data_IF_839546253899
#
_entry.id   IF_839546253899
#
_cell.length_a   1.000
_cell.length_b   1.000
_cell.length_c   1.000
_cell.angle_alpha   90.00
_cell.angle_beta   90.00
_cell.angle_gamma   90.00
#
_symmetry.space_group_name_H-M   'P 1'
#
loop_
_entity.id
_entity.type
_entity.pdbx_description
1 polymer ?
#
# COMPACT_ATOMS: atom_id res chain seq x y z
N UNK A 1 -7.09 3.71 1.04
CA UNK A 1 -7.45 2.15 1.85
C UNK A 1 -6.14 2.05 2.72
N UNK A 2 -5.09 1.91 1.92
CA UNK A 2 -3.98 1.05 2.48
C UNK A 2 -3.39 1.54 3.94
N UNK A 3 -3.56 2.76 4.42
CA UNK A 3 -3.79 3.06 5.60
C UNK A 3 -4.56 2.87 6.59
N UNK A 4 -5.61 2.26 6.23
CA UNK A 4 -6.68 1.64 7.15
C UNK A 4 -6.44 0.26 7.01
N UNK A 5 -6.22 -0.10 6.28
CA UNK A 5 -5.47 -1.78 6.48
C UNK A 5 -4.17 -1.81 6.88
N UNK A 6 -3.34 -1.19 6.75
CA UNK A 6 -2.38 -0.78 8.02
C UNK A 6 -2.19 -0.60 9.29
N UNK A 7 -3.40 0.14 9.63
CA UNK A 7 -3.55 0.54 11.56
C UNK A 7 -4.49 -0.75 11.77
N UNK A 8 -5.52 -1.47 11.06
CA UNK A 8 -6.04 -2.23 11.82
C UNK A 8 -5.08 -3.50 11.84
N UNK A 9 -4.29 -3.80 11.09
CA UNK A 9 -3.03 -4.29 11.40
C UNK A 9 -2.22 -3.88 12.86
N UNK A 10 -2.05 -3.05 13.26
CA UNK A 10 -1.69 -2.33 14.43
C UNK A 10 0.16 -2.04 13.82
N UNK A 11 0.51 -2.22 12.61
CA UNK A 11 2.02 -2.12 12.25
C UNK A 11 2.19 0.23 12.41
N UNK A 12 3.16 0.71 12.47
CA UNK A 12 3.65 1.72 11.91
C UNK A 12 4.28 1.93 10.70
N UNK A 13 4.32 3.13 10.08
CA UNK A 13 5.05 3.34 8.81
C UNK A 13 6.29 2.89 9.02
N UNK A 14 6.71 2.87 9.56
CA UNK A 14 8.37 2.33 9.72
C UNK A 14 8.72 0.66 9.89
N UNK A 15 7.57 -0.31 10.84
CA UNK A 15 7.35 -1.54 10.61
C UNK A 15 7.40 -2.03 9.27
N UNK A 16 6.34 -1.52 8.65
CA UNK A 16 5.28 -1.82 7.41
C UNK A 16 6.61 -1.03 6.14
N UNK A 17 7.44 -0.10 5.84
CA UNK A 17 8.44 -0.36 5.67
C UNK A 17 9.66 -1.31 5.53
N UNK A 18 9.99 -1.68 6.66
CA UNK A 18 10.88 -2.33 6.37
C UNK A 18 10.39 -4.13 6.33
N UNK A 19 9.06 -4.29 6.37
CA UNK A 19 8.44 -5.54 6.30
C UNK A 19 8.32 -5.58 4.49
N UNK A 20 8.43 -4.69 3.75
CA UNK A 20 8.32 -4.23 2.15
C UNK A 20 9.19 -4.20 1.96
N UNK A 21 10.40 -4.08 2.52
CA UNK A 21 11.79 -3.65 1.95
C UNK A 21 11.87 -2.30 1.21
N UNK A 22 11.54 -1.43 1.51
CA UNK A 22 11.87 -0.08 0.81
C UNK A 22 11.52 1.29 2.14
N UNK A 23 12.27 1.98 1.63
CA UNK A 23 12.36 3.08 2.19
C UNK A 23 11.28 3.98 2.95
N UNK A 24 11.32 4.38 4.40
CA UNK A 24 9.86 4.45 4.89
C UNK A 24 9.37 5.68 3.94
N UNK A 25 10.23 6.78 3.65
CA UNK A 25 9.21 7.88 2.09
C UNK A 25 8.67 7.21 1.41
N UNK A 26 9.26 6.29 0.70
CA UNK A 26 8.53 5.39 -0.45
C UNK A 26 7.38 4.95 -0.01
N UNK A 27 6.76 4.48 1.24
CA UNK A 27 5.89 3.73 1.95
C UNK A 27 5.07 5.01 2.08
N UNK A 28 5.29 6.03 2.95
CA UNK A 28 4.78 7.00 2.71
C UNK A 28 3.57 7.42 1.89
N UNK A 29 4.24 7.40 1.15
CA UNK A 29 3.43 7.99 -0.11
C UNK A 29 2.49 7.22 -0.32
N UNK A 30 2.75 5.65 -0.52
CA UNK A 30 1.83 4.26 -0.92
C UNK A 30 1.11 4.45 0.33
N UNK A 31 1.19 4.78 1.07
CA UNK A 31 0.19 4.53 2.50
C UNK A 31 -0.65 5.58 2.65
N UNK A 32 -0.46 6.67 1.97
CA UNK A 32 -1.25 8.03 1.55
C UNK A 32 -1.72 8.25 -0.35
N UNK A 33 -1.40 6.80 -0.55
CA UNK A 33 -1.76 6.67 -2.36
C UNK A 33 -1.53 8.11 -3.02
N UNK A 34 -0.42 8.85 -2.90
CA UNK A 34 0.39 9.06 -4.26
C UNK A 34 1.47 8.86 -4.83
N UNK A 35 1.18 7.34 -4.25
CA UNK A 35 2.39 7.32 -5.58
C UNK A 35 1.70 5.55 -5.51
N UNK A 36 2.06 5.39 -7.07
CA UNK A 36 1.56 3.21 -7.30
C UNK A 36 2.77 2.26 -7.02
N UNK A 37 2.82 1.21 -6.20
CA UNK A 37 3.85 0.83 -5.84
C UNK A 37 4.18 -0.21 -7.36
N UNK A 38 5.55 -0.47 -7.17
CA UNK A 38 5.98 -1.07 -8.30
C UNK A 38 5.61 -2.53 -8.02
N UNK A 39 5.66 -3.61 -9.40
CA UNK A 39 4.60 -5.00 -9.36
C UNK A 39 5.19 -5.64 -7.81
N UNK A 40 6.52 -5.39 -7.85
CA UNK A 40 6.84 -6.76 -6.65
C UNK A 40 6.81 -6.28 -5.20
N UNK A 41 6.73 -4.41 -5.31
CA UNK A 41 6.00 -3.79 -3.52
C UNK A 41 4.57 -4.13 -3.42
N UNK A 42 3.89 -4.19 -4.65
CA UNK A 42 2.44 -4.17 -4.90
C UNK A 42 1.83 -5.91 -4.27
N UNK A 43 3.19 -6.71 -4.97
CA UNK A 43 2.67 -8.06 -4.74
C UNK A 43 2.88 -8.65 -2.85
N UNK A 44 3.86 -7.91 -2.01
CA UNK A 44 4.21 -7.73 -0.80
C UNK A 44 3.11 -6.93 0.04
N UNK A 45 2.66 -5.63 -0.42
CA UNK A 45 1.87 -5.15 0.10
C UNK A 45 0.05 -5.82 0.13
N UNK A 46 -0.27 -6.70 -0.90
CA UNK A 46 -0.85 -7.14 -0.73
C UNK A 46 -1.33 -8.46 -0.26
N UNK A 47 -0.10 -9.35 0.13
CA UNK A 47 0.10 -10.54 1.17
C UNK A 47 0.17 -9.68 2.65
N UNK A 48 0.74 -8.45 2.90
CA UNK A 48 0.86 -8.14 4.48
C UNK A 48 -0.34 -7.62 4.93
N UNK A 49 -1.18 -7.02 3.93
CA UNK A 49 -2.69 -6.44 3.97
C UNK A 49 -3.71 -7.17 3.85
N UNK A 50 -3.47 -8.49 3.32
CA UNK A 50 -4.70 -9.18 2.94
C UNK A 50 -5.81 -8.72 2.24
N UNK A 51 -5.49 -8.13 1.43
CA UNK A 51 -6.24 -7.17 0.49
C UNK A 51 -6.67 -8.13 -0.79
N UNK A 52 -8.71 -8.21 -0.58
CA UNK A 52 -9.22 -9.03 -1.37
C UNK A 52 -8.82 -8.75 -2.95
N UNK A 53 -9.91 -9.49 -4.38
CA UNK A 53 -9.44 -8.93 -5.24
C UNK A 53 -10.13 -7.98 -5.88
N UNK A 54 -11.29 -7.64 -5.10
CA UNK A 54 -11.94 -6.12 -4.84
C UNK A 54 -11.42 -5.04 -4.58
N UNK A 55 -10.84 -5.00 -3.09
CA UNK A 55 -10.31 -4.39 -2.67
C UNK A 55 -8.69 -3.31 -3.67
N UNK A 56 -7.92 -4.83 -4.16
CA UNK A 56 -6.96 -4.40 -5.05
C UNK A 56 -7.48 -3.55 -6.25
N UNK A 57 -8.88 -3.93 -6.75
CA UNK A 57 -9.29 -3.32 -8.50
C UNK A 57 -9.95 -1.82 -7.60
N UNK A 58 -10.58 -2.20 -6.81
CA UNK A 58 -10.90 -0.26 -6.17
C UNK A 58 -9.59 0.27 -6.05
N UNK A 59 -7.95 -0.19 -5.48
CA UNK A 59 -6.97 0.68 -5.38
C UNK A 59 -6.14 0.81 -6.59
N UNK A 60 -6.44 -0.21 -7.58
CA UNK A 60 -5.86 0.21 -8.43
C UNK A 60 -6.87 0.90 -9.27
N UNK A 61 -8.14 1.19 -9.69
CA UNK A 61 -8.78 2.23 -10.19
C UNK A 61 -8.62 3.31 -9.33
N UNK A 62 -8.82 3.80 -8.27
CA UNK A 62 -8.53 4.95 -7.43
C UNK A 62 -7.28 5.71 -7.72
N UNK A 63 -6.18 4.80 -7.86
CA UNK A 63 -4.83 5.40 -7.51
C UNK A 63 -4.95 5.95 -9.46
N UNK A 64 -4.95 4.76 -10.31
CA UNK A 64 -5.26 5.70 -11.25
C UNK A 64 -5.71 6.74 -11.98
N UNK A 65 -7.56 6.90 -11.54
CA UNK A 65 -8.02 8.35 -11.72
C UNK A 65 -7.01 9.62 -10.86
N UNK A 66 -6.17 9.28 -9.81
CA UNK A 66 -6.58 10.51 -8.60
C UNK A 66 -4.90 10.98 -9.38
N UNK A 67 -4.73 10.41 -10.50
CA UNK A 67 -3.48 10.80 -11.31
C UNK A 67 -3.22 11.56 -12.70
N UNK A 68 -4.74 11.50 -13.48
CA UNK A 68 -5.65 12.06 -14.75
C UNK A 68 -5.47 13.83 -14.43
#
# INVERSE_FOLDING_TARGET
>A
MIKEKRKSKNLTQEEMSEKLGISLRQYVRIDNEKAFPRRDILKKLITELDLTNEEIGEYIKNITENYA
#
